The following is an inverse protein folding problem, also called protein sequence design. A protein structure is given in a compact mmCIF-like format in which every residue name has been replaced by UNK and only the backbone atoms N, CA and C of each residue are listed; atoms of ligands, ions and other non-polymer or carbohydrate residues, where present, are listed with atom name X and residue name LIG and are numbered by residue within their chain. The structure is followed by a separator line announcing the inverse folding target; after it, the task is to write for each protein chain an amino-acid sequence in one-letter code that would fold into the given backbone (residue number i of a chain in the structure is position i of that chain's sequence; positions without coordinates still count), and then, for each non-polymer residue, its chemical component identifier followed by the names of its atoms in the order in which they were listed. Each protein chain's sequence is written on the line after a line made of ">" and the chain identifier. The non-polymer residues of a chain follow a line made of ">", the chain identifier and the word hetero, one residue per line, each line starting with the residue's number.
data_IF_067451468460
#
_entry.id   IF_067451468460
#
_cell.length_a   1.000
_cell.length_b   1.000
_cell.length_c   1.000
_cell.angle_alpha   90.00
_cell.angle_beta   90.00
_cell.angle_gamma   90.00
#
_symmetry.space_group_name_H-M   'P 1'
#
loop_
_entity.id
_entity.type
_entity.pdbx_description
1 polymer ?
#
# COMPACT_ATOMS: atom_id res chain seq x y z
N UNK A 1 -2.21 15.35 4.63
CA UNK A 1 -0.47 14.52 5.12
C UNK A 1 0.21 13.48 4.10
N UNK A 2 1.31 13.23 4.51
CA UNK A 2 1.55 12.24 2.96
C UNK A 2 2.86 11.33 3.82
N UNK A 3 3.33 10.35 2.88
CA UNK A 3 4.21 9.42 3.38
C UNK A 3 4.16 9.08 4.77
N UNK A 4 5.62 8.80 5.14
CA UNK A 4 5.69 7.99 6.64
C UNK A 4 4.76 8.73 8.06
N UNK A 5 4.43 10.05 7.56
CA UNK A 5 4.04 11.01 8.69
C UNK A 5 2.31 10.92 8.92
N UNK A 6 1.93 10.41 7.67
CA UNK A 6 0.64 9.45 7.41
C UNK A 6 0.47 7.96 8.01
N UNK A 7 1.11 7.42 7.18
CA UNK A 7 1.06 6.00 7.37
C UNK A 7 2.50 5.31 7.55
N UNK A 8 2.92 5.24 8.85
CA UNK A 8 4.27 4.52 8.84
C UNK A 8 3.51 3.36 8.52
N UNK A 9 4.73 2.49 8.12
CA UNK A 9 4.52 0.86 8.47
C UNK A 9 6.10 0.19 8.83
N UNK A 10 5.76 -1.56 9.12
CA UNK A 10 6.91 -1.82 9.23
C UNK A 10 7.63 -2.42 7.93
N UNK A 11 9.12 -3.00 7.53
CA UNK A 11 9.19 -2.98 6.44
C UNK A 11 9.32 -4.12 5.59
N UNK A 12 7.93 -5.23 6.00
CA UNK A 12 7.73 -6.27 5.59
C UNK A 12 6.79 -6.60 4.10
N UNK A 13 6.76 -5.37 4.04
CA UNK A 13 6.55 -5.03 2.35
C UNK A 13 7.21 -4.69 1.25
N UNK A 14 8.31 -3.80 2.25
CA UNK A 14 9.04 -2.92 1.26
C UNK A 14 8.26 -1.61 0.56
N UNK A 15 7.10 -1.63 1.02
CA UNK A 15 6.21 -0.36 0.28
C UNK A 15 6.33 0.88 0.46
N UNK A 16 7.03 1.44 2.05
CA UNK A 16 6.89 2.50 2.45
C UNK A 16 7.12 3.98 1.76
N UNK A 17 8.28 3.70 1.12
CA UNK A 17 8.74 5.09 -0.12
C UNK A 17 8.20 4.89 -1.33
N UNK A 18 7.63 3.51 -2.04
CA UNK A 18 6.80 3.74 -2.81
C UNK A 18 5.14 4.13 -2.25
N UNK A 19 4.53 4.25 -1.40
CA UNK A 19 3.31 4.28 -0.91
C UNK A 19 3.92 6.13 -0.83
N UNK A 20 4.63 6.92 -0.59
CA UNK A 20 4.82 8.29 -0.67
C UNK A 20 5.01 8.56 -1.60
N UNK A 21 5.68 8.13 -2.85
CA UNK A 21 5.46 8.09 -4.47
C UNK A 21 4.03 8.26 -4.76
N UNK A 22 3.39 7.15 -4.78
CA UNK A 22 2.48 7.22 -5.01
C UNK A 22 1.35 8.18 -4.68
N UNK A 23 1.42 8.58 -3.26
CA UNK A 23 0.68 9.73 -2.63
C UNK A 23 1.14 11.26 -3.64
N UNK A 24 2.71 11.23 -3.86
CA UNK A 24 2.98 12.90 -4.14
C UNK A 24 2.09 12.57 -5.80
N UNK A 25 2.17 11.41 -6.59
CA UNK A 25 1.21 11.59 -7.63
C UNK A 25 -0.32 11.72 -7.65
N UNK A 26 -0.68 11.20 -6.87
CA UNK A 26 -2.09 11.77 -6.77
C UNK A 26 -2.28 12.50 -6.25
N UNK A 27 -1.41 13.52 -5.21
CA UNK A 27 -1.68 15.01 -4.65
C UNK A 27 -1.62 15.40 -5.66
N UNK A 28 -0.39 15.79 -6.69
CA UNK A 28 -0.36 16.46 -7.68
C UNK A 28 -1.52 16.15 -8.73
N UNK A 29 -2.24 15.52 -9.39
CA UNK A 29 -3.44 14.89 -9.70
C UNK A 29 -4.31 15.94 -9.32
N UNK A 30 -5.01 15.64 -7.82
CA UNK A 30 -6.04 16.44 -7.36
C UNK A 30 -5.58 18.13 -7.40
N UNK A 31 -4.92 18.11 -7.01
CA UNK A 31 -4.20 19.97 -6.94
C UNK A 31 -3.70 20.51 -8.40
N UNK A 32 -3.91 19.67 -9.32
CA UNK A 32 -3.97 20.19 -10.31
C UNK A 32 -5.26 21.10 -11.64
N UNK A 33 -4.91 21.84 -11.97
CA UNK A 33 -5.76 23.10 -12.40
C UNK A 33 -6.81 23.70 -11.02
N UNK A 34 -5.86 23.71 -9.61
CA UNK A 34 -7.22 23.34 -8.67
C UNK A 34 -7.07 25.39 -8.36
N UNK A 35 -7.90 25.97 -7.94
CA UNK A 35 -8.29 27.23 -7.21
C UNK A 35 -7.65 27.39 -5.90
N UNK A 36 -7.11 28.06 -5.43
CA UNK A 36 -6.63 28.32 -3.69
C UNK A 36 -8.06 28.25 -3.36
N UNK A 37 -8.87 29.01 -3.32
CA UNK A 37 -10.32 28.64 -2.99
C UNK A 37 -10.58 27.03 -2.85
N UNK A 38 -10.44 26.35 -3.48
CA UNK A 38 -11.14 25.27 -4.20
C UNK A 38 -9.74 23.81 -3.25
N UNK A 39 -8.29 24.69 -2.97
CA UNK A 39 -7.34 23.57 -2.56
C UNK A 39 -7.59 22.71 -0.91
N UNK A 40 -8.93 22.97 0.10
CA UNK A 40 -9.37 22.17 1.02
C UNK A 40 -10.38 21.07 0.21
N UNK A 41 -10.96 20.84 -1.04
CA UNK A 41 -11.39 20.43 -1.26
C UNK A 41 -10.71 19.35 -2.17
N UNK A 42 -9.51 19.57 -3.15
CA UNK A 42 -9.03 18.83 -3.46
C UNK A 42 -8.02 17.85 -2.91
N UNK A 43 -7.69 18.64 -1.62
CA UNK A 43 -6.80 18.08 -0.78
C UNK A 43 -7.92 16.36 0.18
N UNK A 44 -9.21 16.81 0.22
CA UNK A 44 -10.20 15.78 0.34
C UNK A 44 -10.23 14.76 -0.19
N UNK A 45 -10.02 14.79 -1.39
CA UNK A 45 -10.07 14.28 -2.86
C UNK A 45 -9.11 13.28 -2.55
N UNK A 46 -7.19 13.76 -2.46
CA UNK A 46 -6.50 13.28 -2.00
C UNK A 46 -6.43 12.04 -1.16
N UNK A 47 -6.91 12.28 -0.04
CA UNK A 47 -7.08 11.79 1.15
C UNK A 47 -8.23 10.43 0.95
N UNK A 48 -9.51 10.67 0.13
CA UNK A 48 -10.28 9.94 0.10
C UNK A 48 -9.44 8.88 -0.87
N UNK A 49 -8.45 8.54 -1.93
CA UNK A 49 -8.07 8.50 -3.22
C UNK A 49 -6.91 7.15 -2.29
N UNK A 50 -6.33 7.39 -1.08
CA UNK A 50 -5.10 7.46 -1.02
C UNK A 50 -5.50 6.51 0.31
N UNK A 51 -6.24 6.85 1.62
CA UNK A 51 -6.59 6.32 2.75
C UNK A 51 -6.60 4.89 2.85
N UNK A 52 -7.00 4.22 1.87
CA UNK A 52 -7.43 2.88 2.09
C UNK A 52 -6.82 2.06 1.32
N UNK A 53 -5.49 2.31 0.41
CA UNK A 53 -4.67 2.07 -0.32
C UNK A 53 -3.48 1.47 0.63
N UNK A 54 -3.74 2.75 1.31
CA UNK A 54 -2.14 2.97 2.21
C UNK A 54 -2.32 2.11 3.61
N UNK A 55 -3.90 2.15 3.89
CA UNK A 55 -4.29 1.60 5.07
C UNK A 55 -3.90 0.07 5.19
N UNK A 56 -4.64 -0.46 3.46
CA UNK A 56 -4.07 -1.95 3.43
C UNK A 56 -2.82 -2.21 3.56
N UNK A 57 -1.97 -1.42 2.58
CA UNK A 57 -0.92 -1.68 2.97
C UNK A 57 0.17 -1.88 4.45
N UNK A 58 -0.33 -0.78 4.79
CA UNK A 58 0.47 -1.01 6.40
C UNK A 58 -0.40 -2.10 7.27
N UNK A 59 -1.48 -2.41 6.56
CA UNK A 59 -2.13 -4.24 7.40
C UNK A 59 -1.28 -5.22 7.20
N UNK A 60 -0.99 -4.82 5.79
CA UNK A 60 -0.46 -6.29 4.74
C UNK A 60 0.61 -6.33 5.39
N UNK A 61 1.62 -5.29 5.73
CA UNK A 61 2.88 -5.56 6.42
C UNK A 61 3.41 -5.47 7.39
N UNK A 62 2.00 -5.66 8.74
CA UNK A 62 1.86 -6.09 9.93
C UNK A 62 1.85 -7.65 9.82
N UNK A 63 0.74 -8.22 9.14
CA UNK A 63 0.22 -9.33 8.83
C UNK A 63 1.84 -10.58 8.44
N UNK A 64 2.48 -9.79 7.17
CA UNK A 64 3.59 -10.04 7.13
C UNK A 64 4.97 -10.58 8.20
N UNK A 65 4.50 -9.46 9.05
CA UNK A 65 5.49 -9.64 10.33
C UNK A 65 5.35 -11.04 11.07
N UNK A 66 3.79 -11.22 10.88
CA UNK A 66 3.62 -12.19 11.90
C UNK A 66 4.28 -13.51 10.98
N UNK A 67 3.72 -13.75 9.69
CA UNK A 67 3.58 -14.77 8.72
C UNK A 67 5.37 -14.71 8.83
N UNK A 68 6.24 -14.00 8.43
CA UNK A 68 7.58 -14.79 8.79
C UNK A 68 8.68 -14.60 9.91
N UNK A 69 7.79 -14.59 10.44
CA UNK A 69 8.02 -14.56 12.04
C UNK A 69 7.49 -15.91 12.98
N UNK A 70 6.69 -16.97 12.15
CA UNK A 70 6.09 -17.88 12.86
C UNK A 70 6.99 -18.86 13.73
N UNK A 71 6.66 -19.26 14.63
CA UNK A 71 6.91 -20.28 15.46
C UNK A 71 7.10 -21.62 15.26
N UNK A 72 8.42 -22.35 14.89
CA UNK A 72 8.69 -23.50 14.48
C UNK A 72 7.39 -24.52 14.66
N UNK A 73 6.48 -24.83 14.05
CA UNK A 73 5.49 -25.89 14.48
C UNK A 73 4.82 -26.30 13.07
N UNK A 74 3.18 -26.80 13.19
CA UNK A 74 2.93 -27.28 12.06
C UNK A 74 2.17 -26.08 10.86
N UNK A 75 2.16 -24.88 12.01
CA UNK A 75 1.37 -23.76 11.03
C UNK A 75 2.35 -22.89 10.23
N UNK A 76 3.72 -23.11 11.07
CA UNK A 76 4.85 -22.77 10.27
C UNK A 76 5.66 -23.66 8.53
N UNK A 77 5.34 -24.88 9.16
CA UNK A 77 5.09 -25.89 7.99
C UNK A 77 3.99 -26.08 6.31
N UNK A 78 2.76 -25.35 7.01
CA UNK A 78 1.90 -25.35 6.59
C UNK A 78 2.27 -24.20 5.51
N UNK A 79 2.04 -23.32 5.99
CA UNK A 79 2.73 -21.56 5.30
C UNK A 79 4.32 -21.94 4.43
N UNK A 80 4.83 -22.59 5.02
CA UNK A 80 6.38 -23.30 3.86
C UNK A 80 5.80 -24.18 3.11
N UNK A 81 5.07 -24.63 2.58
CA UNK A 81 3.89 -25.73 2.09
C UNK A 81 3.53 -25.21 0.75
N UNK A 82 2.86 -24.08 1.61
CA UNK A 82 1.58 -23.71 0.42
C UNK A 82 2.96 -22.52 -0.70
N UNK A 83 3.60 -21.77 0.47
CA UNK A 83 4.73 -21.06 -0.58
C UNK A 83 5.69 -22.03 -1.55
N UNK A 84 6.02 -23.10 -1.21
CA UNK A 84 6.73 -24.06 -1.76
C UNK A 84 5.57 -24.45 -3.11
N UNK A 85 4.27 -24.33 -3.22
CA UNK A 85 3.16 -24.96 -4.29
C UNK A 85 2.95 -23.50 -5.17
N UNK A 86 3.49 -22.46 -4.53
CA UNK A 86 2.75 -21.38 -5.03
C UNK A 86 3.29 -21.46 -7.21
N UNK A 87 2.89 -21.62 -7.87
CA UNK A 87 3.36 -21.46 -9.35
C UNK A 87 3.94 -20.01 -9.34
N UNK A 88 5.45 -20.49 -10.28
CA UNK A 88 5.63 -19.01 -10.96
C UNK A 88 4.65 -18.13 -11.88
N UNK A 89 4.33 -17.03 -11.63
CA UNK A 89 3.64 -16.02 -11.71
C UNK A 89 1.70 -15.74 -11.65
N UNK A 90 1.99 -16.81 -10.07
CA UNK A 90 0.49 -16.46 -9.33
C UNK A 90 1.58 -15.40 -8.35
N UNK A 91 0.82 -14.13 -8.44
CA UNK A 91 1.40 -13.07 -7.04
C UNK A 91 0.35 -13.13 -6.43
N UNK A 92 0.54 -13.24 -5.20
CA UNK A 92 -0.96 -12.70 -4.01
C UNK A 92 -0.71 -11.39 -3.98
N UNK A 93 0.54 -10.89 -4.56
CA UNK A 93 0.80 -9.37 -4.60
C UNK A 93 0.56 -8.50 -5.46
N UNK A 94 -0.08 -9.21 -6.64
CA UNK A 94 -0.64 -8.31 -7.80
C UNK A 94 -1.07 -7.25 -7.71
N UNK A 95 -2.19 -6.69 -6.56
CA UNK A 95 -2.61 -5.69 -6.15
C UNK A 95 -1.72 -4.79 -5.79
N UNK A 96 -0.42 -4.91 -5.59
CA UNK A 96 0.36 -3.83 -4.82
C UNK A 96 1.05 -3.68 -5.65
N UNK A 97 1.52 -4.15 -6.93
CA UNK A 97 2.03 -4.05 -8.05
C UNK A 97 1.77 -3.32 -9.46
N UNK A 98 -0.03 -3.52 -9.66
CA UNK A 98 -0.48 -3.12 -10.96
C UNK A 98 -1.29 -1.73 -10.12
N UNK A 99 -1.33 -1.98 -9.62
CA UNK A 99 -2.07 0.20 -8.86
C UNK A 99 -1.23 0.66 -8.95
N UNK A 100 -1.94 1.66 -10.26
CA UNK A 100 -1.44 2.88 -11.15
C UNK A 100 -2.06 3.99 -10.43
N UNK A 101 -0.86 5.12 -9.63
CA UNK A 101 -1.38 5.86 -9.27
C UNK A 101 -1.62 7.27 -10.17
N UNK A 102 -1.54 7.40 -11.69
CA UNK A 102 -1.66 7.60 -12.42
C UNK A 102 -2.97 7.97 -13.17
N UNK A 103 -3.77 6.47 -12.94
CA UNK A 103 -4.91 6.41 -13.59
C UNK A 103 -6.12 6.09 -12.50
N UNK A 104 -5.71 6.08 -10.92
CA UNK A 104 -6.77 5.79 -10.26
C UNK A 104 -7.61 6.71 -9.41
N UNK A 105 -9.08 6.57 -9.45
CA UNK A 105 -9.68 7.46 -9.09
C UNK A 105 -9.74 8.87 -8.41
N UNK A 106 -9.82 10.03 -8.24
CA UNK A 106 -10.03 11.06 -7.22
C UNK A 106 -10.76 11.62 -7.36
#
# INVERSE_FOLDING_TARGET
>A
MLGDACHPMLPFMAQGSCQAIEDAVVLARCLFDVSISDAALALRRYENARQGRTAQVQTSSLMNRDLFHMLDGQEQKDRDMFFSLTPPGMSILDWVFEYDALTVAI
#
